data_IF_875180121053
#
_entry.id   IF_875180121053
#
_cell.length_a   1.000
_cell.length_b   1.000
_cell.length_c   1.000
_cell.angle_alpha   90.00
_cell.angle_beta   90.00
_cell.angle_gamma   90.00
#
_symmetry.space_group_name_H-M   'P 1'
#
loop_
_entity.id
_entity.type
_entity.pdbx_description
1 polymer ?
#
# COMPACT_ATOMS: atom_id res chain seq x y z
N UNK A 1 11.63 32.10 12.76
CA UNK A 1 10.05 31.92 12.72
C UNK A 1 10.33 30.75 11.93
N UNK A 2 9.32 29.57 13.02
CA UNK A 2 9.37 28.53 12.20
C UNK A 2 7.69 28.34 11.94
N UNK A 3 7.65 28.01 10.70
CA UNK A 3 6.05 28.62 10.07
C UNK A 3 6.09 27.08 9.95
N UNK A 4 5.65 25.72 11.10
CA UNK A 4 6.27 24.68 11.53
C UNK A 4 4.29 24.12 11.21
N UNK A 5 4.02 24.22 10.12
CA UNK A 5 2.74 23.50 10.08
C UNK A 5 3.02 21.88 9.55
N UNK A 6 4.01 21.62 8.79
CA UNK A 6 4.64 20.61 8.16
C UNK A 6 5.61 19.89 8.43
N UNK A 7 5.38 18.46 8.66
CA UNK A 7 6.25 17.80 9.20
C UNK A 7 7.66 17.77 8.46
N UNK A 8 8.83 17.95 8.42
CA UNK A 8 9.83 18.30 8.10
C UNK A 8 10.38 17.14 7.64
N UNK A 9 9.79 15.84 8.03
CA UNK A 9 9.70 14.15 7.44
C UNK A 9 9.39 13.81 6.49
N UNK A 10 7.86 13.79 6.78
CA UNK A 10 6.86 13.80 5.82
C UNK A 10 6.13 13.92 5.08
N UNK A 11 6.26 15.74 5.12
CA UNK A 11 5.50 16.47 4.57
C UNK A 11 3.88 16.81 5.09
N UNK A 12 3.60 16.03 6.31
CA UNK A 12 2.37 15.70 6.49
C UNK A 12 2.20 17.08 7.37
N UNK A 13 0.97 17.16 8.17
CA UNK A 13 0.61 18.26 8.89
C UNK A 13 0.87 17.67 9.97
N UNK A 14 1.34 18.27 10.91
CA UNK A 14 1.99 18.19 12.47
C UNK A 14 1.01 17.56 13.44
N UNK A 15 -0.37 18.08 13.02
CA UNK A 15 -1.51 17.25 14.72
C UNK A 15 -1.82 15.69 13.51
N UNK A 16 -1.43 15.94 12.43
CA UNK A 16 -2.36 14.54 11.91
C UNK A 16 -0.53 13.35 11.33
N UNK A 17 0.74 13.85 11.59
CA UNK A 17 1.91 13.07 11.42
C UNK A 17 1.84 12.46 12.65
N UNK A 18 2.04 11.18 12.02
CA UNK A 18 2.51 9.88 12.50
C UNK A 18 3.73 10.08 13.30
N UNK A 19 4.71 10.58 12.37
CA UNK A 19 6.22 10.91 13.01
C UNK A 19 6.48 11.62 13.84
N UNK A 20 5.96 12.69 14.48
CA UNK A 20 5.75 13.18 15.85
C UNK A 20 5.67 12.43 17.34
N UNK A 21 5.00 11.50 17.47
CA UNK A 21 4.81 10.56 18.48
C UNK A 21 6.16 9.63 18.24
N UNK A 22 7.13 10.01 19.29
CA UNK A 22 8.34 9.70 19.03
C UNK A 22 8.72 8.09 18.96
N UNK A 23 9.80 8.13 18.01
CA UNK A 23 10.30 6.76 17.82
C UNK A 23 9.92 5.81 16.73
N UNK A 24 9.15 5.37 15.91
CA UNK A 24 9.17 4.61 15.08
C UNK A 24 8.76 4.69 14.07
N UNK A 25 9.74 5.10 12.99
CA UNK A 25 9.89 5.28 11.78
C UNK A 25 10.28 3.74 10.67
N UNK A 26 10.57 2.77 11.64
CA UNK A 26 10.67 1.68 10.81
C UNK A 26 9.62 0.64 11.16
N UNK A 27 8.78 1.28 11.28
CA UNK A 27 6.88 0.10 11.74
C UNK A 27 5.96 0.42 11.38
N UNK A 28 5.66 0.95 9.98
CA UNK A 28 4.60 0.99 9.50
C UNK A 28 4.77 -0.53 8.46
N UNK A 29 5.33 -1.75 9.66
CA UNK A 29 5.19 -2.94 8.97
C UNK A 29 3.24 -3.48 9.30
N UNK A 30 3.03 -3.36 7.78
CA UNK A 30 2.01 -4.00 7.65
C UNK A 30 1.74 -4.99 8.44
N UNK A 31 1.56 -5.30 9.72
CA UNK A 31 1.91 -7.02 10.93
C UNK A 31 0.83 -7.48 9.58
N UNK A 32 1.47 -8.68 8.79
CA UNK A 32 1.53 -9.24 8.16
C UNK A 32 0.94 -10.28 9.77
N UNK A 33 -0.78 -10.92 9.46
CA UNK A 33 -0.84 -12.04 10.72
C UNK A 33 -0.49 -12.94 10.23
N UNK A 34 0.42 -13.36 11.37
CA UNK A 34 1.34 -14.75 11.44
C UNK A 34 0.44 -16.20 10.92
N UNK A 35 0.71 -16.76 10.16
CA UNK A 35 -0.29 -17.75 9.95
C UNK A 35 0.03 -18.94 10.92
N UNK A 36 -1.47 -19.41 11.14
CA UNK A 36 -1.03 -20.85 12.21
C UNK A 36 -0.11 -21.86 11.28
N UNK A 37 0.87 -22.42 12.49
CA UNK A 37 1.29 -23.62 11.43
C UNK A 37 0.65 -24.39 11.06
N UNK A 38 -0.38 -24.80 11.79
CA UNK A 38 -1.77 -25.76 10.62
C UNK A 38 -2.19 -25.38 10.12
N UNK A 39 -2.23 -23.85 9.80
CA UNK A 39 -2.78 -23.53 8.32
C UNK A 39 -1.54 -23.34 7.52
N UNK A 40 -0.47 -23.39 7.76
CA UNK A 40 0.39 -23.76 6.61
C UNK A 40 0.34 -25.03 6.22
N UNK A 41 0.44 -25.72 6.99
CA UNK A 41 0.45 -27.11 7.03
C UNK A 41 -0.71 -27.47 5.75
N UNK A 42 -1.91 -27.14 6.48
CA UNK A 42 -3.35 -27.45 5.47
C UNK A 42 -3.27 -26.79 3.81
N UNK A 43 -2.60 -25.58 3.38
CA UNK A 43 -2.47 -25.51 1.98
C UNK A 43 -1.17 -25.88 1.43
N UNK A 44 0.04 -26.68 2.25
CA UNK A 44 0.95 -26.90 1.82
C UNK A 44 0.67 -28.32 1.17
N UNK A 45 -0.45 -28.97 2.01
CA UNK A 45 -0.95 -30.68 1.82
C UNK A 45 -1.38 -30.25 0.28
N UNK A 46 -2.07 -28.97 0.27
CA UNK A 46 -2.90 -28.68 -1.02
C UNK A 46 -1.90 -28.52 -2.29
N UNK A 47 -0.81 -27.76 -1.99
CA UNK A 47 0.08 -27.03 -3.00
C UNK A 47 1.70 -27.14 -2.78
N UNK A 48 1.88 -28.95 -2.92
CA UNK A 48 3.10 -29.29 -2.43
C UNK A 48 4.21 -28.68 -3.07
N UNK A 49 4.50 -27.75 -4.30
CA UNK A 49 4.88 -27.45 -4.89
C UNK A 49 5.08 -25.80 -4.69
N UNK A 50 4.45 -25.06 -4.00
CA UNK A 50 4.51 -23.51 -3.72
C UNK A 50 5.21 -23.31 -2.26
N UNK A 51 6.02 -22.42 -2.46
CA UNK A 51 7.01 -22.24 -1.07
C UNK A 51 6.35 -21.28 -0.33
N UNK A 52 7.19 -22.27 0.78
CA UNK A 52 6.35 -21.35 2.44
C UNK A 52 5.83 -19.91 2.47
N UNK A 53 7.10 -19.03 2.21
CA UNK A 53 6.97 -17.87 1.74
C UNK A 53 5.80 -17.11 1.51
N UNK A 54 5.65 -18.01 0.33
CA UNK A 54 4.54 -17.16 -0.46
C UNK A 54 3.19 -17.81 0.06
N UNK A 55 2.96 -18.63 0.95
CA UNK A 55 1.85 -19.43 1.97
C UNK A 55 1.89 -18.22 3.09
N UNK A 56 3.11 -17.94 3.73
CA UNK A 56 2.86 -16.90 5.03
C UNK A 56 2.57 -15.24 4.52
N UNK A 57 3.04 -15.26 3.31
CA UNK A 57 2.31 -13.09 3.14
C UNK A 57 1.28 -13.29 2.46
N UNK A 58 0.17 -14.73 1.63
CA UNK A 58 -1.03 -14.77 1.72
C UNK A 58 -2.35 -14.40 2.63
N UNK A 59 -2.83 -12.96 1.94
CA UNK A 59 -3.17 -12.80 3.03
C UNK A 59 -5.16 -13.50 3.92
N UNK A 60 -5.27 -14.07 3.18
CA UNK A 60 -6.44 -14.79 3.42
C UNK A 60 -6.34 -16.43 3.81
N UNK A 61 -7.09 -16.68 4.52
CA UNK A 61 -7.28 -18.06 5.12
C UNK A 61 -6.91 -19.55 3.82
N UNK A 62 -8.00 -19.34 3.14
CA UNK A 62 -7.66 -20.31 1.84
C UNK A 62 -7.25 -19.86 0.37
N UNK A 63 -6.27 -19.47 -0.45
CA UNK A 63 -6.05 -19.50 -1.56
C UNK A 63 -7.77 -19.96 -2.53
N UNK A 64 -7.69 -19.11 -3.17
CA UNK A 64 -8.43 -19.75 -4.58
C UNK A 64 -7.67 -20.65 -5.68
N UNK A 65 -8.03 -21.26 -6.84
CA UNK A 65 -7.53 -22.11 -7.53
C UNK A 65 -6.98 -21.19 -8.14
N UNK A 66 -5.52 -21.21 -9.02
CA UNK A 66 -4.43 -20.78 -9.76
C UNK A 66 -3.92 -19.24 -8.90
N UNK A 67 -4.51 -19.13 -7.70
CA UNK A 67 -3.63 -17.95 -7.04
C UNK A 67 -2.04 -17.82 -6.92
N UNK A 68 -1.84 -18.97 -5.78
CA UNK A 68 -0.58 -19.65 -5.74
C UNK A 68 0.32 -19.64 -6.54
N UNK A 69 -0.57 -20.47 -7.89
CA UNK A 69 0.58 -20.31 -9.22
C UNK A 69 0.83 -19.45 -9.72
N UNK A 70 0.03 -18.40 -9.95
CA UNK A 70 0.51 -17.23 -10.55
C UNK A 70 1.26 -16.27 -9.68
N UNK A 71 1.14 -16.39 -8.37
CA UNK A 71 2.19 -15.46 -7.64
C UNK A 71 3.50 -16.35 -7.21
N UNK A 72 3.74 -17.61 -7.46
CA UNK A 72 4.76 -18.52 -8.21
C UNK A 72 5.53 -18.02 -9.14
N UNK A 73 4.91 -18.06 -10.04
CA UNK A 73 5.41 -17.55 -11.57
C UNK A 73 5.95 -16.77 -11.86
N UNK A 74 5.06 -15.60 -11.12
CA UNK A 74 5.47 -13.99 -11.00
C UNK A 74 6.87 -14.06 -10.20
N UNK A 75 7.18 -14.88 -9.61
CA UNK A 75 8.27 -14.86 -8.61
C UNK A 75 9.50 -15.49 -9.49
N UNK A 76 9.03 -16.90 -10.21
CA UNK A 76 10.33 -17.15 -11.05
C UNK A 76 10.85 -16.13 -11.81
N UNK A 77 9.39 -15.88 -13.00
CA UNK A 77 10.15 -14.40 -13.55
C UNK A 77 10.89 -13.29 -13.01
N UNK A 78 10.56 -12.93 -11.73
CA UNK A 78 11.30 -12.00 -11.22
C UNK A 78 12.58 -12.15 -10.70
N UNK A 79 12.91 -13.32 -10.70
CA UNK A 79 14.25 -14.18 -9.99
C UNK A 79 15.29 -14.41 -11.29
N UNK A 80 13.91 -14.91 -12.61
CA UNK A 80 15.22 -14.55 -13.88
C UNK A 80 15.54 -13.50 -14.79
N UNK A 81 15.16 -12.33 -13.67
CA UNK A 81 15.30 -11.04 -14.18
C UNK A 81 14.75 -9.92 -14.98
N UNK A 82 13.51 -10.38 -15.01
CA UNK A 82 12.39 -10.01 -15.87
C UNK A 82 12.10 -8.71 -14.79
N UNK A 83 12.33 -7.49 -15.31
CA UNK A 83 11.44 -6.06 -15.02
C UNK A 83 10.40 -5.59 -14.86
N UNK A 84 9.86 -6.00 -16.19
CA UNK A 84 8.25 -5.58 -16.41
C UNK A 84 6.93 -6.93 -16.48
N UNK A 85 6.41 -7.28 -15.79
CA UNK A 85 5.51 -8.38 -15.81
C UNK A 85 3.63 -7.76 -16.07
N UNK A 86 3.55 -8.31 -16.68
CA UNK A 86 1.83 -8.34 -17.23
C UNK A 86 1.27 -8.93 -16.68
N UNK A 87 -0.01 -8.79 -15.79
CA UNK A 87 -0.90 -10.10 -15.27
C UNK A 87 -2.10 -9.71 -16.33
N UNK A 88 -2.29 -10.88 -17.05
CA UNK A 88 -4.12 -10.26 -17.71
C UNK A 88 -4.81 -11.69 -16.70
N UNK A 89 -6.32 -11.15 -16.13
CA UNK A 89 -6.59 -11.67 -15.45
C UNK A 89 -8.19 -11.00 -15.51
N UNK A 90 -9.11 -11.78 -15.17
CA UNK A 90 -10.46 -11.65 -14.85
C UNK A 90 -11.18 -10.98 -13.72
N UNK A 91 -12.54 -10.22 -14.14
CA UNK A 91 -12.75 -9.90 -12.48
C UNK A 91 -13.20 -10.72 -11.84
N UNK A 92 -12.71 -10.26 -10.38
CA UNK A 92 -12.81 -11.17 -9.66
C UNK A 92 -12.25 -12.38 -9.13
N UNK A 93 -10.79 -12.66 -9.73
CA UNK A 93 -10.00 -13.53 -9.51
C UNK A 93 -9.10 -13.37 -8.48
N UNK A 94 -9.24 -12.30 -8.17
CA UNK A 94 -8.41 -11.88 -7.02
C UNK A 94 -7.22 -11.21 -6.96
N UNK A 95 -7.10 -10.47 -7.90
CA UNK A 95 -5.63 -9.73 -8.60
C UNK A 95 -5.13 -8.96 -7.80
N UNK A 96 -6.39 -8.73 -6.59
CA UNK A 96 -5.48 -7.88 -5.79
C UNK A 96 -4.95 -8.58 -4.46
N UNK A 97 -5.04 -9.27 -4.33
CA UNK A 97 -4.36 -10.59 -3.37
C UNK A 97 -3.37 -11.30 -4.12
N UNK A 98 -3.27 -11.18 -5.45
CA UNK A 98 -2.05 -11.75 -5.94
C UNK A 98 -0.86 -10.20 -5.69
N UNK A 99 -1.43 -8.64 -6.24
CA UNK A 99 -0.45 -7.97 -6.14
C UNK A 99 -0.47 -7.43 -4.09
N UNK A 100 -0.92 -8.09 -3.32
CA UNK A 100 -0.79 -7.67 -1.99
C UNK A 100 0.12 -8.68 -1.47
N UNK A 101 -0.44 -10.20 -1.74
CA UNK A 101 1.50 -11.43 -1.77
C UNK A 101 2.67 -10.38 -2.08
N UNK A 102 2.51 -10.43 -3.39
CA UNK A 102 3.45 -9.48 -4.06
C UNK A 102 4.33 -8.59 -3.33
N UNK A 103 3.52 -7.51 -3.30
CA UNK A 103 3.87 -6.35 -2.34
C UNK A 103 4.54 -7.23 -0.99
N UNK A 104 4.14 -7.77 -0.22
CA UNK A 104 4.58 -8.35 1.03
C UNK A 104 6.16 -9.31 1.06
N UNK A 105 5.82 -9.92 -0.34
CA UNK A 105 7.46 -10.30 -0.63
C UNK A 105 8.43 -10.06 -0.53
N UNK A 106 8.14 -8.43 -1.64
CA UNK A 106 8.83 -7.57 -2.56
C UNK A 106 9.21 -6.37 -1.44
N UNK A 107 8.89 -6.24 -0.04
CA UNK A 107 9.42 -5.12 0.64
C UNK A 107 10.79 -4.22 0.19
N UNK A 108 10.58 -2.99 0.03
CA UNK A 108 9.37 -1.82 -0.02
C UNK A 108 8.29 -2.02 -1.41
N UNK A 109 7.35 -2.38 -1.07
CA UNK A 109 6.77 -1.94 -2.49
C UNK A 109 5.28 -1.05 -2.60
N UNK A 110 4.94 -0.22 -3.94
CA UNK A 110 4.18 0.67 -3.91
C UNK A 110 3.02 -0.20 -4.58
N UNK A 111 1.71 0.21 -3.96
CA UNK A 111 0.63 -0.58 -4.61
C UNK A 111 0.01 0.79 -5.94
N UNK A 112 -0.14 1.51 -7.05
CA UNK A 112 -0.66 2.16 -7.64
C UNK A 112 -2.50 1.93 -8.04
N UNK A 113 -3.18 2.58 -7.73
CA UNK A 113 -4.04 2.34 -8.62
C UNK A 113 -5.13 3.45 -9.15
N UNK A 114 -5.98 3.37 -10.06
CA UNK A 114 -6.60 4.60 -10.90
C UNK A 114 -7.31 5.33 -10.30
N UNK A 115 -8.32 4.60 -8.94
CA UNK A 115 -9.37 5.07 -8.35
C UNK A 115 -9.24 5.05 -6.94
N UNK A 116 -10.12 6.30 -6.55
CA UNK A 116 -9.64 6.52 -5.17
C UNK A 116 -10.63 5.20 -3.91
N UNK A 117 -12.12 4.51 -4.90
CA UNK A 117 -12.51 3.43 -4.58
C UNK A 117 -11.37 2.13 -4.27
N UNK A 118 -10.74 1.71 -5.20
CA UNK A 118 -9.41 0.82 -4.66
C UNK A 118 -8.93 0.92 -3.79
N UNK A 119 -8.49 2.47 -3.44
CA UNK A 119 -7.03 2.76 -2.64
C UNK A 119 -7.81 2.26 -1.64
N UNK A 120 -8.92 2.88 -1.28
CA UNK A 120 -10.07 2.45 0.23
C UNK A 120 -9.95 1.39 0.37
N UNK A 121 -10.25 0.18 -0.85
CA UNK A 121 -10.68 -1.13 -0.56
C UNK A 121 -8.77 -1.87 -0.29
N UNK A 122 -7.89 -1.41 -0.51
CA UNK A 122 -6.58 -1.79 0.12
C UNK A 122 -6.58 -1.42 1.21
N UNK A 123 -6.67 -0.43 1.26
CA UNK A 123 -6.35 -0.23 3.12
C UNK A 123 -7.24 -0.47 3.79
N UNK A 124 -8.67 -0.73 3.88
CA UNK A 124 -9.57 -1.32 4.69
C UNK A 124 -9.46 -2.78 4.69
N UNK A 125 -9.21 -3.56 3.89
CA UNK A 125 -8.97 -4.90 3.53
C UNK A 125 -7.14 -5.55 4.12
N UNK A 126 -6.39 -5.00 3.42
CA UNK A 126 -4.94 -5.51 3.69
C UNK A 126 -4.12 -4.22 4.55
N UNK A 127 -4.96 -3.63 5.07
CA UNK A 127 -3.69 -2.52 6.28
C UNK A 127 -3.01 -1.51 5.58
N UNK A 128 -3.17 -1.34 4.10
CA UNK A 128 -2.24 -0.36 3.56
C UNK A 128 -2.10 1.25 3.68
N UNK A 129 -1.40 2.01 4.08
CA UNK A 129 -1.53 3.57 4.14
C UNK A 129 -1.63 3.61 2.63
N UNK A 130 -2.31 5.17 2.87
CA UNK A 130 -2.83 5.50 1.67
C UNK A 130 -1.99 6.93 1.60
N UNK A 131 -1.88 7.11 0.06
CA UNK A 131 -1.51 8.56 -0.31
C UNK A 131 -2.07 8.92 -1.29
N UNK A 132 -2.55 10.22 -0.75
CA UNK A 132 -3.74 10.88 -1.82
C UNK A 132 -2.94 11.96 -2.10
N UNK A 133 -4.20 12.73 -3.72
CA UNK A 133 -3.09 13.88 -4.03
C UNK A 133 -4.10 14.99 -3.67
N UNK A 134 -3.58 16.42 -3.53
CA UNK A 134 -4.24 17.21 -2.35
C UNK A 134 -5.32 18.09 -3.00
N UNK A 135 -6.05 17.27 -3.89
CA UNK A 135 -7.56 17.97 -4.60
C UNK A 135 -8.23 16.76 -3.32
N UNK A 136 -7.56 15.97 -2.20
CA UNK A 136 -8.53 14.75 -1.45
C UNK A 136 -8.44 15.84 0.05
N UNK A 137 -8.05 16.59 0.45
CA UNK A 137 -7.92 17.35 1.58
C UNK A 137 -7.76 18.68 1.78
N UNK A 138 -9.33 19.14 2.28
CA UNK A 138 -9.29 20.83 2.62
C UNK A 138 -8.19 21.45 2.83
N UNK A 139 -8.60 22.55 2.68
CA UNK A 139 -7.36 23.42 2.87
C UNK A 139 -7.30 24.75 3.96
N UNK A 140 -6.20 24.32 4.70
CA UNK A 140 -6.77 24.47 6.03
C UNK A 140 -6.36 26.09 6.29
N UNK A 141 -5.91 26.71 5.14
CA UNK A 141 -5.64 28.28 5.06
C UNK A 141 -6.94 29.18 4.86
N UNK A 142 -8.03 28.25 4.06
CA UNK A 142 -9.24 28.94 3.72
C UNK A 142 -9.97 28.31 4.64
N UNK A 143 -10.06 28.45 5.69
CA UNK A 143 -11.17 28.03 6.63
C UNK A 143 -11.38 26.32 6.31
N UNK A 144 -11.22 25.78 5.48
CA UNK A 144 -11.88 24.66 5.11
C UNK A 144 -12.61 24.47 4.19
N UNK A 145 -12.96 25.78 3.59
CA UNK A 145 -13.82 25.86 2.03
C UNK A 145 -13.52 25.35 0.75
N UNK A 146 -12.46 25.03 0.45
CA UNK A 146 -11.94 24.63 -0.21
C UNK A 146 -10.47 23.25 -0.43
N UNK A 147 -10.54 22.52 -1.49
CA UNK A 147 -9.81 21.79 -1.49
C UNK A 147 -8.29 22.52 -1.57
N UNK A 148 -6.79 21.72 -0.83
CA UNK A 148 -6.04 21.96 -0.83
C UNK A 148 -5.38 22.03 -2.24
N UNK A 149 -5.80 21.41 -3.69
CA UNK A 149 -5.33 22.34 -4.89
C UNK A 149 -5.73 23.47 -5.16
N UNK A 150 -6.65 24.13 -4.90
CA UNK A 150 -7.89 25.09 -5.18
C UNK A 150 -7.19 26.51 -3.79
N UNK A 151 -6.67 26.07 -2.99
CA UNK A 151 -6.10 27.00 -1.97
C UNK A 151 -5.60 28.32 -2.29
N UNK A 152 -5.48 29.44 -1.87
CA UNK A 152 -4.55 30.30 -1.83
C UNK A 152 -2.62 30.07 -2.13
N UNK A 153 -2.57 28.96 -1.65
CA UNK A 153 -0.86 28.81 -1.44
C UNK A 153 -0.66 28.80 -3.15
N UNK A 154 -1.63 28.34 -3.69
CA UNK A 154 -1.30 27.03 -5.16
C UNK A 154 -1.51 28.53 -6.10
N UNK A 155 -2.39 29.31 -6.22
CA UNK A 155 -2.69 30.44 -7.03
C UNK A 155 -2.12 31.19 -6.91
N UNK A 156 -1.33 32.07 -5.48
CA UNK A 156 -0.47 33.09 -5.30
C UNK A 156 0.90 32.53 -6.17
N UNK A 157 1.47 33.56 -6.94
CA UNK A 157 2.95 33.52 -7.58
C UNK A 157 4.09 33.58 -6.57
N UNK A 158 5.13 32.09 -6.92
CA UNK A 158 5.84 31.80 -5.92
C UNK A 158 6.72 33.51 -5.46
N UNK A 159 7.10 34.80 -6.20
CA UNK A 159 7.35 35.47 -5.87
C UNK A 159 6.54 36.53 -4.95
N UNK A 160 5.21 35.94 -4.58
CA UNK A 160 4.67 36.65 -3.14
C UNK A 160 3.92 35.77 -2.16
N UNK A 161 4.94 34.62 -2.22
CA UNK A 161 4.91 33.62 -1.42
C UNK A 161 6.10 33.72 0.17
N UNK A 162 5.23 34.78 1.48
CA UNK A 162 5.89 35.07 2.15
C UNK A 162 6.67 33.88 2.93
#
# INVERSE_FOLDING_TARGET
>A
MDIGFFCDKCGMIKDRCICSSGDNRDNIRVETPKISTSRLNAIKKQYPHIDDDIIEKFPFASPREGQLEIISEIRDAIDEGYSNIILEAGTGTGKSVVATTLARLYHPAYILTMTKQLQSQYAAEFGYPMVKGRGNFLCQNENLEFSCDQGTCQTIPSTQKF
#
